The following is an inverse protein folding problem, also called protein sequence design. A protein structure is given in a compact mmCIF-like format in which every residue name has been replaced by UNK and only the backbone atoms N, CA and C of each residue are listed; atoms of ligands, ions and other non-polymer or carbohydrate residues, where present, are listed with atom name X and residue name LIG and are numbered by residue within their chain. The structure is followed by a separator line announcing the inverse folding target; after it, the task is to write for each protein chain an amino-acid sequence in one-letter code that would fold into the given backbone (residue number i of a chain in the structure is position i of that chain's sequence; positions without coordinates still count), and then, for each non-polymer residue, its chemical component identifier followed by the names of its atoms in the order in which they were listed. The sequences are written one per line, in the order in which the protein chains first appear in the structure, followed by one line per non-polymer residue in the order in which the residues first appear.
data_IF_527480586747
#
_entry.id   IF_527480586747
#
_cell.length_a   1.000
_cell.length_b   1.000
_cell.length_c   1.000
_cell.angle_alpha   90.00
_cell.angle_beta   90.00
_cell.angle_gamma   90.00
#
_symmetry.space_group_name_H-M   'P 1'
#
loop_
_entity.id
_entity.type
_entity.pdbx_description
1 polymer ?
#
# COMPACT_ATOMS: atom_id res chain seq x y z
N UNK A 1 -9.86 24.37 -4.25
CA UNK A 1 -9.04 23.23 -3.38
C UNK A 1 -9.60 21.64 -2.84
N UNK A 2 -9.37 21.41 -4.25
CA UNK A 2 -10.50 19.69 -4.41
C UNK A 2 -9.11 18.69 -4.51
N UNK A 3 -8.55 18.52 -3.04
CA UNK A 3 -7.92 17.37 -2.95
C UNK A 3 -8.05 16.12 -1.80
N UNK A 4 -9.15 16.86 -0.91
CA UNK A 4 -9.68 16.67 0.31
C UNK A 4 -10.79 15.35 -0.05
N UNK A 5 -11.36 15.21 -1.20
CA UNK A 5 -12.77 14.55 -1.53
C UNK A 5 -12.85 13.41 -1.19
N UNK A 6 -11.65 12.45 -1.53
CA UNK A 6 -11.59 11.18 -2.08
C UNK A 6 -11.02 10.22 -1.15
N UNK A 7 -10.46 10.23 -0.28
CA UNK A 7 -9.95 9.23 0.81
C UNK A 7 -10.93 9.53 1.73
N UNK A 8 -12.24 10.10 2.11
CA UNK A 8 -13.19 9.83 2.86
C UNK A 8 -14.08 9.67 2.37
N UNK A 9 -14.68 9.34 1.05
CA UNK A 9 -15.72 9.21 0.17
C UNK A 9 -16.28 8.05 1.18
N UNK A 10 -17.77 7.76 0.61
CA UNK A 10 -18.47 6.31 1.09
C UNK A 10 -19.62 6.77 -0.21
N UNK A 11 -19.26 5.47 -0.94
CA UNK A 11 -18.19 4.25 -1.15
C UNK A 11 -16.75 5.30 -0.96
N UNK A 12 -16.29 4.46 -0.72
CA UNK A 12 -14.50 4.86 -1.10
C UNK A 12 -14.36 4.39 -2.63
N UNK A 13 -13.39 5.33 -3.92
CA UNK A 13 -13.60 5.41 -5.34
C UNK A 13 -12.55 4.25 -5.33
N UNK A 14 -11.96 3.69 -4.75
CA UNK A 14 -11.45 1.90 -5.20
C UNK A 14 -11.98 1.28 -3.97
N UNK A 15 -12.09 0.34 -4.45
CA UNK A 15 -12.46 -1.36 -3.28
C UNK A 15 -11.06 -1.75 -2.89
N UNK A 16 -10.17 -1.50 -3.54
CA UNK A 16 -8.68 -2.11 -2.87
C UNK A 16 -7.79 -1.41 -3.93
N UNK A 17 -6.21 -1.96 -2.88
CA UNK A 17 -5.13 -1.65 -3.63
C UNK A 17 -3.88 -2.41 -4.01
N UNK A 18 -2.97 -2.47 -5.03
CA UNK A 18 -2.39 -3.93 -5.27
C UNK A 18 -0.86 -2.47 -5.46
N UNK A 19 0.20 -2.70 -4.81
CA UNK A 19 1.27 -2.34 -4.48
C UNK A 19 2.31 -2.83 -4.72
N UNK A 20 3.04 -2.93 -5.89
CA UNK A 20 4.52 -3.31 -6.14
C UNK A 20 5.55 -2.51 -5.87
N UNK A 21 6.50 -3.10 -4.88
CA UNK A 21 7.53 -1.70 -4.24
C UNK A 21 6.93 -0.30 -4.58
N UNK A 22 5.92 0.10 -3.73
CA UNK A 22 5.84 1.12 -3.37
C UNK A 22 6.19 1.79 -2.71
N UNK A 23 6.63 3.52 -2.44
CA UNK A 23 6.99 4.41 -1.43
C UNK A 23 5.78 5.16 -0.62
N UNK A 24 6.65 5.73 0.15
CA UNK A 24 5.38 6.78 0.73
C UNK A 24 5.18 7.84 -0.19
N UNK A 25 3.75 8.57 0.04
CA UNK A 25 3.15 9.27 -0.24
C UNK A 25 4.08 10.19 0.25
N UNK A 26 3.65 11.90 -0.38
CA UNK A 26 4.12 13.00 0.32
C UNK A 26 2.48 13.22 1.28
N UNK A 27 2.94 14.18 2.55
CA UNK A 27 2.40 14.75 3.81
C UNK A 27 1.50 15.77 3.14
N UNK A 28 0.12 15.60 2.75
CA UNK A 28 -0.55 16.92 2.35
C UNK A 28 -0.70 17.90 2.61
N UNK A 29 -0.32 18.06 4.04
CA UNK A 29 -0.66 19.52 5.23
C UNK A 29 1.15 19.87 4.88
N UNK A 30 1.75 19.30 5.12
CA UNK A 30 3.31 20.18 4.83
C UNK A 30 3.57 20.40 3.21
N UNK A 31 2.88 19.67 2.31
CA UNK A 31 2.86 19.84 0.59
C UNK A 31 1.95 21.23 0.78
N UNK A 32 0.86 21.14 1.09
CA UNK A 32 0.00 22.42 1.13
C UNK A 32 0.62 24.02 1.47
N UNK A 33 1.78 23.34 2.24
CA UNK A 33 2.40 24.91 3.15
C UNK A 33 3.57 24.76 2.15
N UNK A 34 4.06 24.44 0.68
CA UNK A 34 4.89 24.62 0.15
C UNK A 34 6.31 23.65 0.50
N UNK A 35 6.48 22.67 1.07
CA UNK A 35 6.87 22.02 1.98
C UNK A 35 7.07 20.80 1.50
N UNK A 36 8.53 19.92 1.38
CA UNK A 36 8.46 18.29 0.74
C UNK A 36 8.90 17.50 2.32
N UNK A 37 7.70 16.88 2.17
CA UNK A 37 8.09 15.59 3.64
C UNK A 37 7.53 14.17 3.14
N UNK A 38 7.65 13.34 3.27
CA UNK A 38 7.50 12.14 3.16
C UNK A 38 6.34 11.51 4.31
N UNK A 39 5.29 11.35 4.11
CA UNK A 39 4.13 11.14 4.71
C UNK A 39 4.55 9.73 5.48
N UNK A 40 4.62 10.08 7.30
CA UNK A 40 4.48 8.93 7.76
C UNK A 40 3.18 8.59 8.82
N UNK A 41 3.39 7.49 9.54
CA UNK A 41 2.33 6.48 10.54
C UNK A 41 2.21 8.20 11.44
N UNK A 42 3.11 8.59 11.95
CA UNK A 42 3.10 9.58 12.94
C UNK A 42 2.07 11.04 12.76
N UNK A 43 2.20 11.29 11.36
CA UNK A 43 1.36 12.26 10.55
C UNK A 43 0.06 11.90 10.37
N UNK A 44 -0.37 10.96 10.68
CA UNK A 44 -2.02 10.81 10.22
C UNK A 44 -2.62 10.02 12.13
N UNK A 45 -4.38 10.55 11.92
CA UNK A 45 -4.67 10.05 12.88
C UNK A 45 -5.47 8.46 12.44
N UNK A 46 -4.86 7.51 12.70
CA UNK A 46 -5.12 6.54 12.26
C UNK A 46 -4.51 5.96 10.56
N UNK A 47 -5.34 4.98 9.98
CA UNK A 47 -4.38 5.02 8.99
C UNK A 47 -4.99 5.45 7.45
N UNK A 48 -4.12 5.80 6.58
CA UNK A 48 -4.02 6.98 5.35
C UNK A 48 -4.81 6.16 4.00
N UNK A 49 -4.84 5.20 4.15
CA UNK A 49 -5.40 4.31 3.42
C UNK A 49 -6.80 3.00 3.47
N UNK A 50 -7.57 3.68 3.61
CA UNK A 50 -9.10 3.23 3.84
C UNK A 50 -9.55 1.72 3.50
N UNK A 51 -8.99 1.13 2.45
CA UNK A 51 -8.87 0.18 1.73
C UNK A 51 -8.27 -1.29 1.94
N UNK A 52 -8.42 -2.48 0.99
CA UNK A 52 -7.77 -3.75 1.64
C UNK A 52 -6.50 -3.01 1.05
N UNK A 53 -4.90 -4.02 1.21
CA UNK A 53 -4.42 -3.61 -0.01
C UNK A 53 -3.32 -4.41 0.28
N UNK A 54 -2.68 -5.03 -1.08
CA UNK A 54 -1.83 -6.26 -1.11
C UNK A 54 -0.46 -5.37 -1.47
N UNK A 55 0.83 -5.20 -0.20
CA UNK A 55 1.64 -4.58 -0.26
C UNK A 55 2.81 -5.58 -0.41
N UNK A 56 3.46 -5.54 -1.89
CA UNK A 56 4.54 -6.69 -2.32
C UNK A 56 5.54 -6.39 -2.87
N UNK A 57 6.39 -6.43 -1.91
CA UNK A 57 7.97 -5.57 -1.76
C UNK A 57 9.13 -6.98 -2.24
N UNK A 58 10.47 -6.90 -2.36
CA UNK A 58 11.64 -8.08 -2.31
C UNK A 58 12.52 -7.03 -1.64
N UNK A 59 12.75 -8.16 -0.61
CA UNK A 59 13.56 -8.31 0.62
C UNK A 59 15.24 -7.73 0.22
N UNK A 60 15.49 -8.20 -0.88
CA UNK A 60 16.92 -7.14 -1.82
C UNK A 60 16.48 -5.47 -2.68
N UNK A 61 15.43 -4.79 -2.78
CA UNK A 61 14.89 -3.93 -3.14
C UNK A 61 15.40 -2.74 -1.86
N UNK A 62 16.71 -1.68 -2.51
CA UNK A 62 17.33 -1.06 -1.30
C UNK A 62 16.37 0.29 -1.03
N UNK A 63 15.25 0.18 -1.54
CA UNK A 63 14.30 1.08 -0.65
C UNK A 63 13.31 -0.10 -0.01
N UNK A 64 13.13 -0.98 0.22
CA UNK A 64 12.30 -1.38 0.84
C UNK A 64 11.77 -1.25 2.65
N UNK A 65 12.39 -0.15 2.49
CA UNK A 65 12.51 0.21 4.26
C UNK A 65 11.22 1.08 4.21
N UNK A 66 10.33 1.92 2.37
CA UNK A 66 9.57 2.83 2.13
C UNK A 66 8.27 1.40 2.07
N UNK A 67 8.09 0.76 1.80
CA UNK A 67 8.05 -0.50 1.66
C UNK A 67 6.80 -1.08 2.14
N UNK A 68 8.07 -1.03 3.65
CA UNK A 68 7.21 -1.84 4.87
C UNK A 68 6.41 -0.17 6.00
N UNK A 69 7.06 0.67 5.39
CA UNK A 69 6.15 2.05 6.20
C UNK A 69 5.01 2.72 5.33
N UNK A 70 4.94 1.72 3.84
CA UNK A 70 3.67 2.05 3.38
C UNK A 70 2.82 0.94 4.41
N UNK A 71 3.05 -0.04 4.88
CA UNK A 71 2.07 -1.00 5.14
C UNK A 71 1.62 -0.46 6.38
N UNK A 72 2.31 0.34 7.08
CA UNK A 72 1.78 1.04 8.13
C UNK A 72 0.91 1.80 8.13
N UNK A 73 0.34 2.35 7.10
CA UNK A 73 -0.35 3.36 6.61
C UNK A 73 -1.83 2.91 6.07
N UNK A 74 -1.62 1.60 6.11
CA UNK A 74 -2.77 0.74 5.89
C UNK A 74 -3.72 0.40 6.69
N UNK A 75 -5.22 0.34 6.44
CA UNK A 75 -6.31 -0.26 7.22
C UNK A 75 -5.72 -1.62 7.70
N UNK A 76 -5.67 -1.89 9.05
CA UNK A 76 -5.03 -2.84 9.54
C UNK A 76 -5.74 -4.54 8.90
N UNK A 77 -7.26 -4.17 9.04
CA UNK A 77 -8.22 -5.59 8.61
C UNK A 77 -7.75 -6.08 7.14
N UNK A 78 -7.74 -4.82 6.50
CA UNK A 78 -7.25 -5.46 4.87
C UNK A 78 -5.69 -5.49 3.99
N UNK A 79 -5.03 -5.46 5.25
CA UNK A 79 -3.53 -5.27 4.79
C UNK A 79 -3.08 -7.12 4.56
N UNK A 80 -2.29 -7.17 3.30
CA UNK A 80 -1.75 -8.22 3.10
C UNK A 80 -0.19 -7.81 2.75
N UNK A 81 0.51 -8.23 3.58
CA UNK A 81 1.76 -8.02 2.97
C UNK A 81 2.74 -9.31 2.62
N UNK A 82 3.28 -9.17 1.70
CA UNK A 82 4.70 -10.53 0.98
C UNK A 82 5.66 -9.65 0.69
N UNK A 83 6.83 -10.86 0.90
CA UNK A 83 7.72 -10.63 0.44
C UNK A 83 8.40 -11.48 -0.68
N UNK A 84 9.00 -11.21 -1.89
CA UNK A 84 8.90 -12.39 -3.08
C UNK A 84 10.58 -12.25 -2.70
N UNK A 85 11.85 -11.79 -2.14
CA UNK A 85 12.83 -12.40 -1.99
C UNK A 85 13.80 -11.99 -2.98
N UNK A 86 13.42 -11.02 -3.88
CA UNK A 86 14.36 -10.64 -5.27
C UNK A 86 14.30 -8.86 -5.00
N UNK A 87 15.12 -8.23 -5.91
CA UNK A 87 15.93 -6.99 -5.78
C UNK A 87 13.87 -5.51 -5.84
N UNK A 88 14.75 -4.53 -6.54
CA UNK A 88 13.75 -3.93 -7.15
C UNK A 88 12.84 -4.18 -8.53
N UNK A 89 11.88 -5.06 -8.79
CA UNK A 89 11.91 -5.86 -9.76
C UNK A 89 10.55 -6.62 -9.48
N UNK A 90 9.56 -7.21 -10.13
CA UNK A 90 8.00 -8.12 -10.36
C UNK A 90 8.65 -8.80 -10.67
N UNK A 91 8.56 -10.25 -10.03
CA UNK A 91 9.14 -11.46 -10.13
C UNK A 91 8.38 -12.15 -11.37
N UNK A 92 8.83 -12.87 -12.42
CA UNK A 92 8.14 -13.71 -13.33
C UNK A 92 8.76 -15.46 -13.50
N UNK A 93 9.75 -15.46 -12.79
CA UNK A 93 10.06 -16.71 -12.00
C UNK A 93 11.35 -16.63 -11.06
N UNK A 94 10.89 -17.76 -10.12
CA UNK A 94 10.15 -19.13 -10.24
C UNK A 94 8.96 -18.66 -10.49
N UNK A 95 7.86 -19.17 -11.14
CA UNK A 95 6.71 -20.02 -10.46
C UNK A 95 5.79 -19.45 -9.40
N UNK A 96 6.76 -20.28 -8.77
CA UNK A 96 6.10 -20.45 -7.27
C UNK A 96 5.75 -19.26 -6.60
N UNK A 97 7.05 -18.34 -6.64
CA UNK A 97 7.15 -16.82 -6.61
C UNK A 97 5.94 -16.03 -6.68
N UNK A 98 5.90 -16.11 -8.58
CA UNK A 98 4.29 -15.15 -9.22
C UNK A 98 3.04 -16.02 -8.64
N UNK A 99 2.65 -17.22 -8.17
CA UNK A 99 1.94 -18.00 -7.28
C UNK A 99 1.38 -16.99 -5.99
N UNK A 100 2.59 -17.07 -5.43
CA UNK A 100 2.47 -16.43 -3.96
C UNK A 100 1.83 -14.90 -4.03
N UNK A 101 2.79 -14.23 -5.28
CA UNK A 101 2.32 -12.43 -5.63
C UNK A 101 0.42 -12.94 -6.07
N UNK A 102 -0.05 -13.76 -6.79
CA UNK A 102 -0.96 -13.82 -6.95
C UNK A 102 -2.15 -14.25 -5.70
N UNK A 103 -1.63 -14.95 -4.92
CA UNK A 103 -2.46 -14.96 -3.90
C UNK A 103 -2.68 -14.00 -3.12
N UNK A 104 -1.42 -13.40 -2.73
CA UNK A 104 -1.58 -11.92 -2.46
C UNK A 104 -2.58 -11.13 -2.52
N UNK A 105 -2.73 -11.17 -4.15
CA UNK A 105 -3.87 -10.38 -4.67
C UNK A 105 -5.16 -11.19 -4.62
N UNK A 106 -5.52 -12.16 -4.86
CA UNK A 106 -6.61 -12.95 -4.47
C UNK A 106 -7.23 -12.35 -3.22
N UNK A 107 -5.96 -12.33 -2.19
CA UNK A 107 -6.95 -12.57 -0.62
C UNK A 107 -7.31 -10.86 -0.66
N UNK A 108 -6.69 -10.04 -1.14
CA UNK A 108 -7.22 -8.76 -1.24
C UNK A 108 -8.67 -8.31 -1.88
N UNK A 109 -8.29 -8.78 -3.04
CA UNK A 109 -9.91 -8.72 -3.66
C UNK A 109 -11.03 -9.27 -2.83
N UNK A 110 -10.87 -10.70 -1.75
CA UNK A 110 -12.18 -11.74 -1.42
C UNK A 110 -12.10 -10.67 -0.15
N UNK A 111 -10.74 -9.98 0.16
CA UNK A 111 -11.34 -9.20 1.59
C UNK A 111 -12.03 -8.14 1.25
N UNK A 112 -12.15 -7.22 -0.59
CA UNK A 112 -13.30 -5.76 -0.44
C UNK A 112 -13.99 -6.75 -1.05
N UNK A 113 -14.58 -7.65 -1.36
CA UNK A 113 -15.38 -8.29 -1.76
C UNK A 113 -16.34 -8.70 -0.50
N UNK A 114 -16.26 -9.05 0.43
CA UNK A 114 -17.06 -9.35 1.36
C UNK A 114 -16.69 -8.72 2.85
N UNK A 115 -16.34 -7.59 2.34
CA UNK A 115 -15.68 -5.90 3.51
C UNK A 115 -15.26 -6.19 4.96
N UNK A 116 -14.09 -7.16 4.52
CA UNK A 116 -13.32 -7.50 5.87
C UNK A 116 -12.36 -7.23 5.72
#
# INVERSE_FOLDING_TARGET
MILIRARHSNPPPFQFGIFFRAGLSYCEKVLDAGKVKLLKVEDVDGPAIHVPVANIYGAKDPDVSYGKALAELCQPWGKVVLDHGAGHEIPRVPVDVVDEMARAVEKVVTKAAIGQ
#
